data_IF_699741161017
#
_entry.id   IF_699741161017
#
_cell.length_a   1.000
_cell.length_b   1.000
_cell.length_c   1.000
_cell.angle_alpha   90.00
_cell.angle_beta   90.00
_cell.angle_gamma   90.00
#
_symmetry.space_group_name_H-M   'P 1'
#
loop_
_entity.id
_entity.type
_entity.pdbx_description
1 polymer ?
#
# COMPACT_ATOMS: atom_id res chain seq x y z
N UNK A 1 6.80 -23.88 5.87
CA UNK A 1 6.57 -24.96 6.52
C UNK A 1 5.38 -25.53 5.63
N UNK A 2 4.51 -26.93 5.98
CA UNK A 2 2.87 -27.25 5.39
C UNK A 2 3.27 -28.18 6.40
N UNK A 3 1.77 -27.54 6.70
CA UNK A 3 1.10 -28.39 8.37
C UNK A 3 -0.12 -29.42 7.91
N UNK A 4 0.13 -31.00 8.40
CA UNK A 4 -1.01 -31.76 7.58
C UNK A 4 -2.15 -31.32 8.56
N UNK A 5 -3.08 -31.49 7.74
CA UNK A 5 -4.54 -31.31 8.39
C UNK A 5 -5.56 -32.49 8.85
N UNK A 6 -5.84 -33.04 9.99
CA UNK A 6 -6.28 -34.06 10.01
C UNK A 6 -7.53 -34.20 9.64
N UNK A 7 -8.31 -32.85 9.71
CA UNK A 7 -9.68 -33.05 9.60
C UNK A 7 -9.91 -33.30 7.75
N UNK A 8 -9.55 -32.50 7.08
CA UNK A 8 -9.69 -32.25 5.42
C UNK A 8 -8.41 -33.45 4.87
N UNK A 9 -7.23 -34.23 5.51
CA UNK A 9 -6.27 -34.84 4.91
C UNK A 9 -5.66 -34.32 3.92
N UNK A 10 -5.08 -33.12 4.28
CA UNK A 10 -4.54 -32.50 3.02
C UNK A 10 -2.89 -31.71 3.71
N UNK A 11 -2.22 -31.46 3.21
CA UNK A 11 -1.37 -30.36 3.21
C UNK A 11 -1.82 -28.76 3.12
N UNK A 12 -1.88 -28.14 4.09
CA UNK A 12 -2.10 -26.50 4.57
C UNK A 12 -0.92 -25.90 4.64
N UNK A 13 -0.67 -24.65 3.80
CA UNK A 13 0.42 -23.89 4.12
C UNK A 13 0.19 -23.28 5.30
N UNK A 14 1.52 -23.18 6.39
CA UNK A 14 1.37 -22.44 7.40
C UNK A 14 1.21 -21.08 7.55
N UNK A 15 0.43 -20.43 8.13
CA UNK A 15 0.58 -18.69 8.30
C UNK A 15 0.52 -18.47 9.60
N UNK A 16 1.95 -18.20 9.49
CA UNK A 16 2.70 -17.34 10.97
C UNK A 16 1.82 -15.98 11.15
N UNK A 17 2.19 -15.87 10.24
CA UNK A 17 1.11 -14.10 10.20
C UNK A 17 0.06 -13.77 9.25
N UNK A 18 -0.87 -13.78 9.77
CA UNK A 18 -2.30 -13.70 8.95
C UNK A 18 -3.30 -12.20 9.54
N UNK A 19 -3.57 -11.90 8.71
CA UNK A 19 -4.39 -10.78 8.93
C UNK A 19 -6.12 -11.24 8.64
N UNK A 20 -7.12 -10.28 9.04
CA UNK A 20 -8.76 -10.54 8.66
C UNK A 20 -8.68 -9.42 7.50
N UNK A 21 -9.38 -9.98 6.51
CA UNK A 21 -9.66 -9.33 5.59
C UNK A 21 -10.19 -7.74 5.84
N UNK A 22 -11.05 -7.63 6.68
CA UNK A 22 -10.93 -6.02 7.41
C UNK A 22 -9.92 -5.75 7.33
N UNK A 23 -8.76 -5.95 8.10
CA UNK A 23 -7.10 -5.67 8.48
C UNK A 23 -7.21 -5.33 7.00
N UNK A 24 -6.66 -6.02 6.11
CA UNK A 24 -6.05 -5.64 5.20
C UNK A 24 -6.73 -4.48 4.56
N UNK A 25 -8.10 -4.11 4.10
CA UNK A 25 -8.86 -2.90 3.35
C UNK A 25 -8.36 -1.80 4.49
N UNK A 26 -8.31 -1.84 5.94
CA UNK A 26 -7.57 -0.96 6.56
C UNK A 26 -6.51 -0.63 6.10
N UNK A 27 -5.25 -1.83 6.33
CA UNK A 27 -3.90 -1.01 5.72
C UNK A 27 -3.74 -0.60 4.36
N UNK A 28 -4.62 -1.37 3.41
CA UNK A 28 -4.73 -0.37 1.92
C UNK A 28 -5.31 1.42 1.95
N UNK A 29 -6.41 1.58 2.62
CA UNK A 29 -6.51 2.95 3.30
C UNK A 29 -6.00 3.53 3.57
N UNK A 30 -5.11 3.04 4.53
CA UNK A 30 -4.14 3.81 5.07
C UNK A 30 -2.83 3.97 4.33
N UNK A 31 -2.31 3.17 3.46
CA UNK A 31 -1.40 3.08 2.82
C UNK A 31 -2.19 4.14 1.43
N UNK A 32 -3.12 4.29 0.67
CA UNK A 32 -3.63 4.94 -0.16
C UNK A 32 -3.67 6.85 0.49
N UNK A 33 -4.27 6.71 1.92
CA UNK A 33 -3.98 7.76 2.71
C UNK A 33 -2.76 8.38 2.83
N UNK A 34 -2.04 7.94 3.11
CA UNK A 34 -0.23 8.19 3.11
C UNK A 34 0.27 8.87 2.23
N UNK A 35 -0.11 8.13 1.20
CA UNK A 35 0.43 8.65 -0.08
C UNK A 35 -0.01 9.21 -0.66
N UNK A 36 -1.51 9.42 -0.36
CA UNK A 36 -1.84 10.54 -0.93
C UNK A 36 -1.43 12.12 -0.26
N UNK A 37 -1.00 12.12 1.05
CA UNK A 37 -0.58 13.19 2.28
C UNK A 37 0.49 13.47 1.67
N UNK A 38 1.34 12.54 1.39
CA UNK A 38 3.10 12.92 0.69
C UNK A 38 3.41 13.27 -0.73
N UNK A 39 2.41 13.00 -1.55
CA UNK A 39 2.45 13.81 -2.94
C UNK A 39 1.30 15.09 -3.03
N UNK A 40 0.41 15.15 -1.65
CA UNK A 40 0.32 16.48 -1.52
C UNK A 40 1.10 17.49 -1.07
N UNK A 41 1.50 17.46 -0.13
CA UNK A 41 2.87 18.03 0.50
C UNK A 41 3.59 18.33 -0.37
N UNK A 42 4.29 17.21 -1.35
CA UNK A 42 5.49 17.43 -1.92
C UNK A 42 4.74 18.55 -2.98
N UNK A 43 3.83 18.43 -3.65
CA UNK A 43 3.91 19.31 -4.84
C UNK A 43 3.12 20.78 -4.48
N UNK A 44 2.95 20.83 -3.02
CA UNK A 44 2.76 22.08 -2.45
C UNK A 44 3.77 22.68 -2.02
N UNK A 45 4.90 21.60 -1.69
CA UNK A 45 6.13 22.14 -0.87
C UNK A 45 7.17 22.64 -2.44
N UNK A 46 6.90 22.11 -3.76
CA UNK A 46 7.62 22.56 -4.87
C UNK A 46 7.21 23.43 -5.50
N UNK A 47 5.85 24.15 -5.38
CA UNK A 47 5.26 25.18 -6.04
C UNK A 47 6.14 26.66 -5.95
N UNK A 48 7.36 26.98 -6.08
CA UNK A 48 7.64 28.16 -5.07
C UNK A 48 7.87 29.15 -6.67
N UNK A 49 6.80 28.57 -7.64
CA UNK A 49 7.63 29.64 -8.62
C UNK A 49 6.16 30.36 -9.22
N UNK A 50 4.60 29.41 -9.92
CA UNK A 50 3.76 29.99 -10.20
C UNK A 50 2.70 28.99 -9.47
N UNK A 51 1.99 29.79 -8.58
CA UNK A 51 0.63 28.80 -8.38
C UNK A 51 -0.49 29.22 -9.67
N UNK A 52 -0.56 28.06 -10.28
CA UNK A 52 -1.69 28.23 -11.34
C UNK A 52 -2.93 28.52 -10.74
N UNK A 53 -4.52 29.32 -11.49
CA UNK A 53 -4.93 30.05 -10.90
C UNK A 53 -5.92 28.83 -9.84
N UNK A 54 -6.29 29.31 -8.74
CA UNK A 54 -6.05 28.09 -7.52
C UNK A 54 -7.01 27.35 -7.60
N UNK A 55 -8.17 27.54 -8.77
CA UNK A 55 -9.38 27.13 -9.53
C UNK A 55 -8.82 25.43 -9.68
N UNK A 56 -8.22 25.49 -10.75
CA UNK A 56 -7.78 24.13 -11.67
C UNK A 56 -6.75 23.12 -10.54
N UNK A 57 -5.63 23.74 -9.81
CA UNK A 57 -5.10 23.37 -9.30
C UNK A 57 -5.75 22.40 -8.15
N UNK A 58 -6.80 22.71 -7.35
CA UNK A 58 -7.64 22.27 -6.58
C UNK A 58 -8.08 21.16 -7.03
N UNK A 59 -8.82 21.34 -8.19
CA UNK A 59 -9.56 20.30 -9.00
C UNK A 59 -8.73 18.97 -9.07
N UNK A 60 -7.70 19.13 -10.14
CA UNK A 60 -6.99 18.20 -10.45
C UNK A 60 -6.10 17.72 -9.42
N UNK A 61 -5.46 18.70 -8.12
CA UNK A 61 -5.08 18.02 -7.28
C UNK A 61 -5.73 17.14 -6.26
N UNK A 62 -7.20 17.14 -6.09
CA UNK A 62 -8.66 16.42 -5.38
C UNK A 62 -8.76 14.95 -6.49
N UNK A 63 -9.00 15.40 -7.27
CA UNK A 63 -9.03 14.06 -8.57
C UNK A 63 -7.98 13.06 -8.36
N UNK A 64 -6.61 13.89 -8.58
CA UNK A 64 -5.59 13.03 -8.11
C UNK A 64 -5.61 11.95 -6.93
N UNK A 65 -5.75 12.61 -6.06
CA UNK A 65 -5.63 12.13 -4.45
C UNK A 65 -6.84 11.06 -4.33
N UNK A 66 -7.72 11.62 -4.96
CA UNK A 66 -9.31 10.45 -5.21
C UNK A 66 -8.66 9.60 -6.08
N UNK A 67 -7.85 9.55 -7.22
CA UNK A 67 -7.45 8.50 -7.74
C UNK A 67 -6.40 7.40 -7.06
N UNK A 68 -5.57 8.32 -6.22
CA UNK A 68 -4.98 7.34 -5.40
C UNK A 68 -5.18 6.86 -4.71
N UNK A 69 -6.26 6.97 -3.87
CA UNK A 69 -6.79 6.07 -2.57
C UNK A 69 -7.61 5.17 -3.46
N UNK A 70 -7.98 5.35 -4.12
CA UNK A 70 -8.98 4.65 -5.57
C UNK A 70 -8.15 3.44 -5.53
N UNK A 71 -7.25 3.69 -6.40
CA UNK A 71 -6.54 2.46 -6.56
C UNK A 71 -6.25 1.11 -5.27
N UNK A 72 -5.23 2.19 -4.45
CA UNK A 72 -4.92 1.39 -3.17
C UNK A 72 -6.21 0.46 -3.04
N UNK A 73 -7.57 1.27 -2.89
CA UNK A 73 -8.72 0.19 -2.06
C UNK A 73 -8.61 -0.86 -3.02
N UNK A 74 -8.99 -0.49 -4.42
CA UNK A 74 -9.33 -1.42 -5.09
C UNK A 74 -8.73 -2.62 -5.86
N UNK A 75 -7.24 -1.90 -6.29
CA UNK A 75 -6.17 -3.05 -6.64
C UNK A 75 -5.20 -3.34 -5.08
N UNK A 76 -5.19 -3.01 -4.21
CA UNK A 76 -4.45 -3.42 -2.77
C UNK A 76 -4.64 -4.63 -1.96
N UNK A 77 -5.72 -4.46 -2.23
CA UNK A 77 -6.27 -6.05 -0.83
C UNK A 77 -5.84 -7.21 -1.78
N UNK A 78 -6.12 -6.85 -3.12
CA UNK A 78 -5.59 -8.04 -3.91
C UNK A 78 -4.24 -8.18 -4.13
N UNK A 79 -3.65 -7.15 -4.58
CA UNK A 79 -1.70 -7.58 -4.25
C UNK A 79 -1.06 -7.77 -2.51
N UNK A 80 -2.45 -7.50 -1.72
CA UNK A 80 -1.70 -7.37 0.14
C UNK A 80 -2.00 -9.09 0.52
N UNK A 81 -3.14 -9.60 -0.42
CA UNK A 81 -3.60 -10.88 -0.20
C UNK A 81 -2.17 -12.12 -0.79
N UNK A 82 -1.87 -11.33 -2.26
CA UNK A 82 -0.74 -12.21 -2.75
C UNK A 82 0.50 -12.09 -2.17
N UNK A 83 1.15 -10.60 -1.70
CA UNK A 83 2.37 -10.93 -0.90
C UNK A 83 2.07 -11.32 0.35
N UNK A 84 0.61 -11.14 1.22
CA UNK A 84 0.84 -12.05 2.37
C UNK A 84 0.91 -13.62 2.24
N UNK A 85 0.59 -13.90 1.03
CA UNK A 85 0.61 -15.69 0.98
C UNK A 85 1.66 -15.76 0.56
N UNK A 86 3.10 -15.41 -0.19
CA UNK A 86 3.96 -15.25 -0.45
C UNK A 86 5.30 -15.63 0.69
N UNK A 87 4.74 -14.28 1.90
CA UNK A 87 5.51 -14.17 3.18
C UNK A 87 4.55 -15.30 4.25
N UNK A 88 3.78 -16.00 4.03
CA UNK A 88 2.84 -16.72 4.69
C UNK A 88 3.62 -17.39 5.91
N UNK A 89 5.00 -18.28 5.23
CA UNK A 89 5.86 -18.65 6.68
C UNK A 89 7.01 -17.91 7.63
N UNK A 90 6.56 -16.80 7.14
CA UNK A 90 7.62 -15.18 7.78
C UNK A 90 7.27 -14.70 9.16
N UNK A 91 7.93 -15.31 10.08
CA UNK A 91 7.50 -14.59 11.36
C UNK A 91 7.60 -13.44 11.73
N UNK A 92 8.96 -12.64 10.64
CA UNK A 92 9.69 -11.59 11.21
C UNK A 92 8.89 -10.34 10.57
N UNK A 93 8.24 -9.83 11.71
CA UNK A 93 7.52 -8.40 10.88
C UNK A 93 8.09 -7.11 10.04
N UNK A 94 9.63 -7.09 10.59
CA UNK A 94 10.47 -6.26 9.43
C UNK A 94 10.33 -6.52 8.24
N UNK A 95 10.01 -7.42 7.83
CA UNK A 95 10.32 -8.02 6.30
C UNK A 95 8.99 -8.17 5.85
N UNK A 96 7.88 -8.23 6.34
CA UNK A 96 6.97 -7.65 5.82
C UNK A 96 6.84 -6.31 5.30
N UNK A 97 7.03 -5.45 6.18
CA UNK A 97 6.84 -3.51 6.09
C UNK A 97 7.80 -3.26 4.94
N UNK A 98 8.71 -4.11 4.80
CA UNK A 98 9.66 -3.96 3.74
C UNK A 98 9.36 -4.43 2.10
N UNK A 99 8.77 -5.75 2.62
CA UNK A 99 8.36 -6.22 1.16
C UNK A 99 7.23 -5.25 1.03
N UNK A 100 6.15 -4.74 1.55
CA UNK A 100 5.34 -4.10 1.08
C UNK A 100 5.45 -2.79 1.05
N UNK A 101 6.58 -2.37 1.66
CA UNK A 101 6.96 -1.09 0.87
C UNK A 101 7.54 -1.12 -0.57
N UNK A 102 8.04 -2.75 -0.58
CA UNK A 102 8.58 -2.47 -2.06
C UNK A 102 7.63 -2.55 -3.03
N UNK A 103 6.98 -3.14 -2.74
CA UNK A 103 5.10 -3.42 -3.86
C UNK A 103 5.18 -1.88 -4.06
N UNK A 104 4.60 -0.99 -2.60
CA UNK A 104 4.11 0.12 -3.10
C UNK A 104 4.78 0.70 -3.80
N UNK A 105 5.85 1.23 -4.01
CA UNK A 105 7.13 1.00 -5.18
C UNK A 105 6.77 0.86 -6.53
N UNK A 106 6.82 -0.43 -6.65
CA UNK A 106 6.45 -1.20 -7.71
C UNK A 106 4.99 -0.51 -8.56
N UNK A 107 4.18 -0.98 -7.40
CA UNK A 107 2.67 -0.13 -8.07
C UNK A 107 3.12 1.11 -8.19
N UNK A 108 3.26 2.31 -7.01
CA UNK A 108 3.45 3.52 -7.64
C UNK A 108 4.15 4.17 -8.48
N UNK A 109 5.48 3.19 -8.90
CA UNK A 109 6.32 3.88 -10.23
C UNK A 109 4.84 3.29 -11.64
N UNK A 110 4.64 2.05 -11.61
CA UNK A 110 3.85 2.02 -12.47
C UNK A 110 2.28 2.87 -12.66
N UNK A 111 1.74 3.16 -11.68
CA UNK A 111 0.54 3.82 -11.79
C UNK A 111 1.05 5.60 -12.05
N UNK A 112 2.47 6.36 -11.43
CA UNK A 112 2.90 7.21 -11.50
C UNK A 112 3.02 7.18 -12.94
N UNK A 113 3.78 6.42 -14.03
CA UNK A 113 4.12 6.74 -15.16
C UNK A 113 2.83 6.52 -16.25
N UNK A 114 1.82 5.89 -15.83
CA UNK A 114 0.61 6.20 -16.46
C UNK A 114 -0.02 7.95 -16.72
N UNK A 115 0.08 8.53 -14.96
CA UNK A 115 0.39 9.84 -15.10
C UNK A 115 1.12 10.52 -15.45
N UNK A 116 2.51 10.54 -15.72
CA UNK A 116 3.53 11.39 -15.88
C UNK A 116 4.39 11.21 -14.61
N UNK A 117 3.79 11.10 -13.56
CA UNK A 117 4.33 11.29 -12.06
C UNK A 117 5.11 10.21 -11.50
N UNK A 118 5.72 9.26 -12.31
CA UNK A 118 6.29 8.23 -11.72
C UNK A 118 7.39 8.57 -10.63
N UNK A 119 8.44 9.20 -10.45
CA UNK A 119 9.26 9.63 -9.40
C UNK A 119 8.78 10.53 -8.30
N UNK A 120 7.50 10.90 -8.52
CA UNK A 120 7.00 11.69 -7.35
C UNK A 120 5.83 10.38 -6.46
N UNK A 121 5.39 9.37 -7.28
CA UNK A 121 4.38 8.85 -6.50
C UNK A 121 4.82 7.31 -5.93
N UNK A 122 5.98 6.43 -6.88
CA UNK A 122 6.77 5.75 -6.46
C UNK A 122 7.03 5.87 -5.07
N UNK A 123 7.77 6.68 -4.74
CA UNK A 123 7.94 6.88 -3.09
C UNK A 123 7.20 6.57 -2.35
N UNK A 124 6.05 7.55 -2.80
CA UNK A 124 5.24 8.40 -1.45
C UNK A 124 4.20 6.86 -1.62
N UNK A 125 4.19 5.97 -2.56
CA UNK A 125 3.45 4.90 -2.10
C UNK A 125 4.15 3.93 -1.52
N UNK A 126 5.64 3.67 -1.59
CA UNK A 126 6.25 2.77 -1.09
C UNK A 126 6.45 3.36 0.78
N UNK A 127 6.71 4.52 0.71
CA UNK A 127 6.48 4.98 2.05
C UNK A 127 5.25 4.63 2.98
N UNK A 128 3.81 4.87 2.15
CA UNK A 128 2.63 4.55 2.61
C UNK A 128 2.33 3.21 2.94
N UNK A 129 2.31 2.35 2.16
CA UNK A 129 2.70 0.87 2.04
C UNK A 129 3.38 0.40 2.79
N UNK A 130 4.35 0.77 3.39
CA UNK A 130 5.04 0.29 4.20
C UNK A 130 5.32 0.68 5.84
N UNK A 131 4.70 1.87 5.60
CA UNK A 131 3.95 2.43 7.11
C UNK A 131 2.35 2.08 7.69
N UNK A 132 1.62 2.08 6.95
CA UNK A 132 0.63 0.92 6.83
C UNK A 132 0.36 -0.22 7.53
N UNK A 133 1.61 -0.84 6.96
CA UNK A 133 1.81 -1.99 6.96
C UNK A 133 2.43 -2.41 8.58
N UNK A 134 2.77 -1.53 8.86
CA UNK A 134 3.61 -1.52 10.38
C UNK A 134 2.32 -0.62 11.63
N UNK A 135 1.67 -0.01 10.98
CA UNK A 135 1.05 0.72 11.72
C UNK A 135 -0.59 -0.46 11.80
N UNK A 136 -0.45 -1.63 11.09
CA UNK A 136 -1.47 -2.51 11.68
C UNK A 136 -0.70 -3.88 12.04
N UNK A 137 0.29 -3.56 12.11
CA UNK A 137 1.23 -5.16 12.72
C UNK A 137 0.79 -6.10 13.74
N UNK A 138 0.66 -5.04 14.40
CA UNK A 138 -0.10 -5.64 15.88
C UNK A 138 -1.40 -6.20 15.55
N UNK A 139 -2.04 -6.26 14.72
CA UNK A 139 -3.46 -7.07 14.81
C UNK A 139 -3.41 -8.11 13.55
N UNK A 140 -2.04 -8.57 13.41
CA UNK A 140 -2.04 -9.94 13.01
C UNK A 140 -2.61 -10.65 13.81
N UNK A 141 -3.09 -11.85 13.28
CA UNK A 141 -3.24 -13.27 14.03
C UNK A 141 -2.35 -14.24 13.40
N UNK A 142 -1.44 -14.60 14.84
CA UNK A 142 -0.91 -15.89 15.00
C UNK A 142 -1.59 -17.02 15.02
#
# INVERSE_FOLDING_TARGET
>A
MAQWDPDSGKVRPTWEVSFSPWWVFVGCALAGVICAVIVFVTVLGGSAGDLPSGGRLVESGIALLGLIVAVFILVGPLLAWGLGFMLRSTTNDNVHILAFAVLGLAVGFMLGNLVGAGALIAPAAGVGAGAARWAISSRARL
#
